data_IF_091701251586
#
_entry.id   IF_091701251586
#
_cell.length_a   1.000
_cell.length_b   1.000
_cell.length_c   1.000
_cell.angle_alpha   90.00
_cell.angle_beta   90.00
_cell.angle_gamma   90.00
#
_symmetry.space_group_name_H-M   'P 1'
#
loop_
_entity.id
_entity.type
_entity.pdbx_description
1 polymer ?
#
# COMPACT_ATOMS: atom_id res chain seq x y z
N UNK A 1 -3.32 -1.96 -39.34
CA UNK A 1 -2.00 -1.90 -39.30
C UNK A 1 -1.26 -0.31 -38.48
N UNK A 2 -1.70 0.62 -38.70
CA UNK A 2 -1.47 1.63 -38.49
C UNK A 2 -1.78 1.79 -36.86
N UNK A 3 -2.34 1.12 -36.24
CA UNK A 3 -2.50 1.26 -35.06
C UNK A 3 -1.49 0.28 -33.78
N UNK A 4 -0.75 -0.86 -34.38
CA UNK A 4 0.13 -1.42 -33.26
C UNK A 4 1.27 -0.71 -33.75
N UNK A 5 1.46 -0.22 -35.03
CA UNK A 5 3.00 0.67 -34.78
C UNK A 5 2.72 1.79 -34.02
N UNK A 6 1.64 2.60 -34.18
CA UNK A 6 1.41 3.97 -33.72
C UNK A 6 1.46 3.15 -32.03
N UNK A 7 1.18 1.87 -31.06
CA UNK A 7 1.02 1.99 -30.18
C UNK A 7 2.72 1.37 -29.76
N UNK A 8 3.34 0.83 -30.18
CA UNK A 8 4.94 0.88 -30.30
C UNK A 8 6.03 1.42 -30.04
N UNK A 9 5.31 3.02 -31.22
CA UNK A 9 6.74 3.95 -31.13
C UNK A 9 5.92 5.17 -29.90
N UNK A 10 4.71 5.10 -29.38
CA UNK A 10 4.49 5.74 -28.10
C UNK A 10 5.17 5.04 -26.98
N UNK A 11 5.23 3.67 -26.51
CA UNK A 11 5.52 2.95 -25.39
C UNK A 11 6.77 2.78 -25.59
N UNK A 12 7.77 2.68 -26.48
CA UNK A 12 9.05 3.21 -26.49
C UNK A 12 9.49 4.48 -26.24
N UNK A 13 8.81 5.79 -27.00
CA UNK A 13 8.60 6.85 -26.26
C UNK A 13 8.70 7.15 -24.98
N UNK A 14 7.94 6.55 -24.53
CA UNK A 14 7.89 6.81 -23.01
C UNK A 14 8.85 5.94 -22.04
N UNK A 15 9.53 4.94 -22.77
CA UNK A 15 10.57 4.16 -22.11
C UNK A 15 11.89 5.50 -22.02
N UNK A 16 11.89 6.26 -23.33
CA UNK A 16 12.90 7.34 -22.93
C UNK A 16 12.99 7.90 -22.48
N UNK A 17 11.35 8.60 -22.28
CA UNK A 17 10.92 9.57 -21.69
C UNK A 17 11.70 9.19 -19.83
N UNK A 18 11.06 8.32 -19.34
CA UNK A 18 11.44 7.83 -18.38
C UNK A 18 13.05 7.65 -18.28
N UNK A 19 13.75 7.29 -18.84
CA UNK A 19 14.75 7.13 -18.70
C UNK A 19 15.86 8.51 -18.60
N UNK A 20 15.32 9.37 -19.19
CA UNK A 20 15.86 10.73 -19.60
C UNK A 20 15.71 11.16 -18.28
N UNK A 21 14.13 11.08 -17.29
CA UNK A 21 13.81 11.52 -16.12
C UNK A 21 14.40 11.01 -15.14
N UNK A 22 14.88 9.93 -14.98
CA UNK A 22 15.95 9.19 -13.87
C UNK A 22 17.13 9.89 -14.24
N UNK A 23 17.76 10.26 -15.14
CA UNK A 23 19.42 10.57 -15.43
C UNK A 23 19.37 12.00 -14.85
N UNK A 24 18.32 12.79 -15.46
CA UNK A 24 18.60 14.06 -14.97
C UNK A 24 18.29 14.24 -13.56
N UNK A 25 17.73 13.36 -13.19
CA UNK A 25 17.24 13.66 -11.07
C UNK A 25 18.44 13.06 -10.48
N UNK A 26 19.49 12.14 -11.03
CA UNK A 26 21.26 11.90 -11.05
C UNK A 26 21.71 13.04 -10.45
N UNK A 27 21.40 13.80 -11.77
CA UNK A 27 22.49 15.11 -12.08
C UNK A 27 22.16 16.41 -11.35
N UNK A 28 20.51 15.81 -10.61
CA UNK A 28 20.30 17.07 -9.61
C UNK A 28 18.72 18.05 -10.52
N UNK A 29 18.75 17.72 -11.48
CA UNK A 29 18.02 18.63 -12.53
C UNK A 29 16.15 17.93 -12.05
N UNK A 30 15.09 18.27 -11.58
CA UNK A 30 14.29 18.11 -11.28
C UNK A 30 13.40 18.68 -11.92
N UNK A 31 13.59 19.68 -13.73
CA UNK A 31 12.78 20.34 -14.24
C UNK A 31 12.06 19.70 -14.96
N UNK A 32 12.64 18.82 -15.74
CA UNK A 32 11.89 17.50 -16.27
C UNK A 32 11.02 16.65 -15.80
N UNK A 33 10.96 16.35 -14.68
CA UNK A 33 10.13 15.70 -13.50
C UNK A 33 8.63 16.64 -13.48
N UNK A 34 8.64 17.99 -12.92
CA UNK A 34 7.66 18.75 -12.64
C UNK A 34 6.90 19.05 -14.57
N UNK A 35 7.64 19.05 -15.89
CA UNK A 35 7.03 18.91 -16.58
C UNK A 35 6.37 17.58 -16.99
N UNK A 36 6.60 16.66 -16.96
CA UNK A 36 6.40 15.23 -17.24
C UNK A 36 5.75 14.79 -16.31
N UNK A 37 4.98 15.67 -15.23
CA UNK A 37 4.04 15.16 -13.99
C UNK A 37 2.97 15.41 -14.94
N UNK A 38 2.50 16.26 -16.10
CA UNK A 38 1.47 16.17 -17.06
C UNK A 38 1.32 15.32 -18.47
N UNK A 39 2.12 14.72 -18.54
CA UNK A 39 2.37 13.49 -19.79
C UNK A 39 1.25 13.08 -19.90
N UNK A 40 1.16 12.82 -21.46
CA UNK A 40 0.10 11.81 -21.95
C UNK A 40 0.10 10.54 -20.99
N UNK A 41 0.91 9.78 -21.07
CA UNK A 41 1.73 8.48 -20.97
C UNK A 41 1.75 8.09 -19.23
N UNK A 42 0.41 7.54 -18.44
CA UNK A 42 0.75 7.84 -17.07
C UNK A 42 1.66 6.69 -16.66
N UNK A 43 2.02 6.15 -17.15
CA UNK A 43 3.58 5.31 -16.85
C UNK A 43 4.88 6.54 -16.72
N UNK A 44 4.74 7.61 -17.80
CA UNK A 44 5.91 9.04 -17.21
C UNK A 44 5.41 9.24 -16.29
N UNK A 45 4.07 9.69 -16.01
CA UNK A 45 3.74 11.03 -14.96
C UNK A 45 3.58 9.88 -13.63
N UNK A 46 3.62 8.75 -13.63
CA UNK A 46 3.96 7.65 -12.12
C UNK A 46 5.52 7.80 -11.90
N UNK A 47 6.27 7.67 -13.23
CA UNK A 47 8.12 8.18 -13.00
C UNK A 47 8.15 9.53 -12.26
N UNK A 48 7.46 10.29 -13.04
CA UNK A 48 7.63 11.76 -12.43
C UNK A 48 7.68 11.76 -10.86
N UNK A 49 6.14 11.09 -10.44
CA UNK A 49 6.38 11.17 -8.94
C UNK A 49 7.23 10.83 -8.07
N UNK A 50 7.62 9.48 -8.48
CA UNK A 50 7.99 8.79 -7.65
C UNK A 50 9.65 9.86 -7.61
N UNK A 51 10.23 9.97 -8.83
CA UNK A 51 11.25 11.26 -8.57
C UNK A 51 11.01 12.38 -7.80
N UNK A 52 9.89 13.08 -8.14
CA UNK A 52 9.75 14.12 -7.22
C UNK A 52 9.79 13.67 -5.46
N UNK A 53 9.09 13.20 -5.31
CA UNK A 53 9.10 12.13 -4.02
C UNK A 53 10.20 11.74 -3.37
N UNK A 54 11.24 11.03 -3.90
CA UNK A 54 12.59 10.54 -4.10
C UNK A 54 13.09 11.67 -3.58
N UNK A 55 13.08 13.35 -4.09
CA UNK A 55 13.92 14.46 -3.63
C UNK A 55 12.98 15.42 -2.87
N UNK A 56 12.06 15.30 -2.42
CA UNK A 56 11.57 15.75 -1.32
C UNK A 56 10.71 17.03 -2.21
N UNK A 57 10.22 17.33 -3.44
CA UNK A 57 9.53 18.12 -4.48
C UNK A 57 8.93 18.00 -4.88
N UNK A 58 7.51 16.96 -4.25
CA UNK A 58 6.34 17.32 -4.38
C UNK A 58 5.41 18.51 -3.31
N UNK A 59 4.91 19.71 -4.41
CA UNK A 59 4.46 20.56 -3.46
C UNK A 59 2.94 20.37 -3.47
N UNK A 60 2.08 20.96 -2.53
CA UNK A 60 0.59 21.10 -2.30
C UNK A 60 -0.72 20.84 -4.12
N UNK A 61 0.63 21.71 -5.01
CA UNK A 61 -0.40 21.68 -5.92
C UNK A 61 -0.16 20.31 -6.90
N UNK A 62 1.28 19.84 -6.78
CA UNK A 62 1.39 18.23 -7.75
C UNK A 62 0.61 17.32 -7.10
N UNK A 63 0.57 17.42 -5.30
CA UNK A 63 -0.11 16.14 -4.43
C UNK A 63 -1.45 16.29 -4.79
N UNK A 64 -1.92 17.56 -4.93
CA UNK A 64 -3.68 17.22 -5.24
C UNK A 64 -3.61 16.75 -6.70
N UNK A 65 -3.00 17.37 -8.02
CA UNK A 65 -2.97 16.84 -9.26
C UNK A 65 -3.18 15.07 -9.21
N UNK A 66 -1.62 14.79 -8.31
CA UNK A 66 -1.62 13.85 -8.43
C UNK A 66 -2.63 12.13 -7.80
N UNK A 67 -3.21 13.34 -6.77
CA UNK A 67 -4.40 12.07 -6.05
C UNK A 67 -5.83 11.84 -6.74
N UNK A 68 -5.83 12.94 -7.61
CA UNK A 68 -6.84 13.60 -8.81
C UNK A 68 -6.55 12.59 -9.88
N UNK A 69 -5.44 11.98 -10.65
CA UNK A 69 -5.13 11.47 -11.73
C UNK A 69 -6.06 10.54 -11.91
N UNK A 70 -6.48 10.85 -12.91
CA UNK A 70 -8.04 10.20 -13.99
C UNK A 70 -7.05 7.97 -13.90
N UNK A 71 -5.49 7.67 -13.79
CA UNK A 71 -5.04 6.84 -13.92
C UNK A 71 -4.68 6.12 -12.83
N UNK A 72 -5.01 4.77 -12.27
CA UNK A 72 -5.12 4.29 -10.67
C UNK A 72 -3.48 4.21 -10.92
N UNK A 73 -2.53 3.45 -11.74
CA UNK A 73 -1.06 3.99 -11.54
C UNK A 73 -0.54 5.25 -11.37
N UNK A 74 -0.95 6.44 -11.68
CA UNK A 74 -0.67 7.71 -10.93
C UNK A 74 -0.88 8.03 -9.41
N UNK A 75 -2.49 7.54 -8.81
CA UNK A 75 -2.70 7.14 -7.57
C UNK A 75 -2.18 6.44 -6.98
N UNK A 76 -1.72 5.10 -7.19
CA UNK A 76 -0.98 4.67 -7.22
C UNK A 76 0.46 4.74 -6.49
N UNK A 77 0.85 5.67 -7.40
CA UNK A 77 2.51 5.97 -7.15
C UNK A 77 2.34 7.13 -5.99
N UNK A 78 0.84 8.22 -6.42
CA UNK A 78 0.78 9.26 -4.68
C UNK A 78 0.43 7.78 -3.73
N UNK A 79 0.51 7.02 -3.89
CA UNK A 79 -0.49 6.06 -2.55
C UNK A 79 1.33 5.98 -1.81
N UNK A 80 1.96 5.06 -2.87
CA UNK A 80 3.26 5.04 -2.64
C UNK A 80 4.11 6.37 -2.22
N UNK A 81 4.24 7.44 -2.28
CA UNK A 81 4.74 8.70 -1.56
C UNK A 81 4.32 9.11 0.06
N UNK A 82 2.98 8.75 0.04
CA UNK A 82 2.63 8.75 0.83
C UNK A 82 3.40 8.16 2.26
N UNK A 83 3.57 7.38 2.03
CA UNK A 83 3.98 6.53 3.21
C UNK A 83 5.54 7.14 3.58
N UNK A 84 6.09 8.04 3.13
CA UNK A 84 7.20 8.81 3.33
C UNK A 84 6.61 10.17 3.94
N UNK A 85 5.84 10.59 3.14
CA UNK A 85 5.14 12.14 2.73
C UNK A 85 3.73 12.59 3.99
N UNK A 86 3.58 13.10 4.80
CA UNK A 86 2.73 13.45 5.64
C UNK A 86 1.74 14.04 4.99
N UNK A 87 2.04 15.11 4.14
CA UNK A 87 1.09 15.91 3.59
C UNK A 87 0.24 15.16 2.28
N UNK A 88 0.58 14.07 2.25
CA UNK A 88 -0.43 13.56 0.93
C UNK A 88 -1.56 12.83 1.75
N UNK A 89 -2.28 12.37 1.94
CA UNK A 89 -3.86 11.96 2.46
C UNK A 89 -4.00 11.02 2.34
N UNK A 90 -3.21 9.94 2.85
CA UNK A 90 -3.85 8.13 2.74
C UNK A 90 -4.96 7.95 2.60
N UNK A 91 -5.76 8.96 3.48
CA UNK A 91 -7.36 8.68 4.02
C UNK A 91 -7.94 8.65 2.55
N UNK A 92 -7.32 9.36 1.53
CA UNK A 92 -7.91 9.74 0.38
C UNK A 92 -7.75 8.34 -0.22
N UNK A 93 -6.58 7.71 -0.61
CA UNK A 93 -6.03 6.70 -1.11
C UNK A 93 -6.77 5.52 -0.81
N UNK A 94 -7.42 5.49 0.22
CA UNK A 94 -7.78 4.30 1.38
C UNK A 94 -8.85 3.91 0.87
N UNK A 95 -9.71 5.60 0.49
CA UNK A 95 -11.16 5.59 0.10
C UNK A 95 -11.48 5.08 -1.85
N UNK A 96 -10.16 4.99 -2.24
CA UNK A 96 -10.05 5.02 -3.68
C UNK A 96 -10.61 3.78 -4.48
N UNK A 97 -11.60 4.25 -5.96
CA UNK A 97 -12.43 3.13 -6.98
C UNK A 97 -11.64 2.20 -6.89
N UNK A 98 -9.89 2.37 -7.30
CA UNK A 98 -9.24 0.91 -7.82
C UNK A 98 -8.54 0.34 -6.48
N UNK A 99 -8.87 -1.30 -6.50
CA UNK A 99 -8.50 -2.22 -4.99
C UNK A 99 -7.10 -2.14 -5.55
N UNK A 100 -5.90 -1.55 -6.53
CA UNK A 100 -5.24 -1.74 -7.12
C UNK A 100 -4.32 -0.28 -5.72
N UNK A 101 -5.06 0.80 -6.25
CA UNK A 101 -4.89 2.07 -5.47
C UNK A 101 -4.63 1.97 -3.50
N UNK A 102 -6.14 1.11 -3.34
CA UNK A 102 -6.57 0.83 -2.00
C UNK A 102 -5.30 -0.20 -1.48
N UNK A 103 -4.76 -1.55 -2.00
CA UNK A 103 -3.75 -2.29 -1.76
C UNK A 103 -2.69 -1.37 -1.29
N UNK A 104 -2.04 -1.08 -2.20
CA UNK A 104 -0.93 0.49 -2.17
C UNK A 104 -0.97 1.17 -1.06
N UNK A 105 -2.54 2.08 -0.81
CA UNK A 105 -2.87 2.85 0.40
C UNK A 105 -2.38 2.39 2.28
N UNK A 106 -3.27 0.89 2.01
CA UNK A 106 -2.54 0.31 3.26
C UNK A 106 -1.62 -0.19 3.86
N UNK A 107 -0.67 -0.45 2.76
CA UNK A 107 0.37 -0.43 2.46
C UNK A 107 1.03 0.75 3.21
N UNK A 108 1.27 1.81 2.62
CA UNK A 108 1.69 3.05 3.21
C UNK A 108 1.19 3.88 4.70
N UNK A 109 -0.57 3.40 4.80
CA UNK A 109 -0.90 3.50 6.42
C UNK A 109 0.04 3.14 7.09
N UNK A 110 0.07 1.74 7.24
CA UNK A 110 0.95 0.93 8.02
C UNK A 110 2.63 1.49 8.14
N UNK A 111 3.00 2.22 7.39
CA UNK A 111 4.56 2.67 7.18
C UNK A 111 4.44 4.36 8.04
N UNK A 112 3.42 4.73 8.33
CA UNK A 112 3.35 6.02 9.13
C UNK A 112 3.38 6.02 10.43
N UNK A 113 4.40 6.46 10.72
CA UNK A 113 4.36 7.20 12.58
C UNK A 113 3.47 7.34 12.86
N UNK A 114 2.40 8.55 12.82
CA UNK A 114 1.67 9.34 13.46
C UNK A 114 0.13 8.62 13.22
N UNK A 115 -0.13 8.81 14.47
CA UNK A 115 -0.94 7.80 14.96
C UNK A 115 -2.61 8.39 14.76
N UNK A 116 -3.47 7.97 13.80
CA UNK A 116 -4.44 8.64 13.35
C UNK A 116 -5.95 7.73 13.35
N UNK A 117 -6.07 8.40 14.38
CA UNK A 117 -7.53 7.23 14.56
C UNK A 117 -8.42 7.12 13.21
N UNK A 118 -8.89 8.11 12.80
CA UNK A 118 -9.89 7.60 11.11
C UNK A 118 -8.94 6.54 10.24
N UNK A 119 -7.26 6.46 10.36
CA UNK A 119 -6.72 5.36 9.85
C UNK A 119 -6.87 4.27 10.16
N UNK A 120 -7.12 4.03 11.56
CA UNK A 120 -7.46 2.38 12.42
C UNK A 120 -8.54 2.16 11.89
N UNK A 121 -9.72 3.11 12.00
CA UNK A 121 -11.31 2.98 11.54
C UNK A 121 -11.07 1.96 10.17
N UNK A 122 -10.78 3.17 9.57
CA UNK A 122 -10.58 2.71 7.71
C UNK A 122 -10.17 1.64 7.26
N UNK A 123 -9.12 1.19 7.84
CA UNK A 123 -8.38 -0.40 7.81
C UNK A 123 -9.66 -1.41 8.20
N UNK A 124 -10.19 -0.77 9.59
CA UNK A 124 -10.53 -2.00 10.18
C UNK A 124 -12.25 -2.47 8.98
N UNK A 125 -12.31 -1.26 8.54
CA UNK A 125 -13.56 -1.29 7.76
C UNK A 125 -13.18 -2.05 6.40
N UNK A 126 -11.67 -1.98 5.84
CA UNK A 126 -11.45 -2.83 4.63
C UNK A 126 -11.18 -3.96 5.30
N UNK A 127 -10.20 -4.19 6.46
CA UNK A 127 -9.96 -5.51 6.63
C UNK A 127 -10.74 -6.64 6.76
N UNK A 128 -12.04 -6.65 6.75
CA UNK A 128 -13.45 -6.84 7.02
C UNK A 128 -14.73 -7.31 6.15
N UNK A 129 -14.32 -6.11 5.37
CA UNK A 129 -15.52 -5.68 4.20
C UNK A 129 -15.26 -5.77 2.86
N UNK A 130 -13.97 -5.55 2.50
CA UNK A 130 -13.52 -5.00 1.72
C UNK A 130 -13.82 -6.00 0.56
N UNK A 131 -14.28 -6.40 -0.87
CA UNK A 131 -14.29 -7.62 -1.97
C UNK A 131 -13.00 -7.80 -2.21
N UNK A 132 -12.22 -7.29 -2.41
CA UNK A 132 -11.17 -7.75 -2.91
C UNK A 132 -10.15 -7.86 -1.81
N UNK A 133 -9.90 -9.44 -1.76
CA UNK A 133 -8.70 -10.25 -0.47
C UNK A 133 -7.31 -9.61 -0.10
N UNK A 134 -6.71 -9.03 -1.30
CA UNK A 134 -5.66 -8.23 -1.43
C UNK A 134 -5.84 -7.00 -0.53
N UNK A 135 -6.64 -6.75 -0.78
CA UNK A 135 -7.05 -5.40 0.55
C UNK A 135 -7.30 -5.53 1.52
N UNK A 136 -8.15 -7.00 1.69
CA UNK A 136 -8.12 -7.07 3.37
C UNK A 136 -6.93 -7.79 4.06
N UNK A 137 -5.93 -8.39 2.82
CA UNK A 137 -4.64 -8.91 3.60
C UNK A 137 -4.06 -7.38 3.80
N UNK A 138 -3.91 -6.88 2.87
CA UNK A 138 -2.96 -5.39 3.56
C UNK A 138 -3.66 -4.44 4.23
N UNK A 139 -4.74 -4.56 4.64
CA UNK A 139 -5.47 -3.60 5.30
C UNK A 139 -5.12 -4.59 6.75
N UNK A 140 -4.93 -6.07 7.20
CA UNK A 140 -4.93 -6.63 8.28
C UNK A 140 -3.06 -6.37 8.49
N UNK A 141 -2.41 -6.81 7.59
CA UNK A 141 -0.89 -6.14 7.77
C UNK A 141 -0.56 -4.64 8.39
N UNK A 142 -1.17 -3.87 7.58
CA UNK A 142 -1.04 -2.64 8.02
C UNK A 142 -1.43 -2.13 9.29
N UNK A 143 -2.57 -2.59 10.47
CA UNK A 143 -3.01 -3.08 11.12
C UNK A 143 -2.03 -3.44 12.50
N UNK A 144 -1.63 -4.37 12.13
CA UNK A 144 -0.20 -5.13 12.97
C UNK A 144 1.07 -4.51 12.52
N UNK A 145 1.27 -3.57 11.94
CA UNK A 145 2.57 -2.65 11.56
C UNK A 145 1.90 -1.14 12.42
N UNK A 146 0.63 -1.27 12.59
CA UNK A 146 0.35 -0.07 13.43
C UNK A 146 0.37 -0.50 14.72
N UNK A 147 0.50 -1.55 15.34
CA UNK A 147 0.14 -2.25 16.41
C UNK A 147 -0.70 -1.55 17.91
N UNK A 148 -1.80 -0.59 17.01
CA UNK A 148 -2.59 -0.09 17.85
C UNK A 148 -3.64 -0.90 18.17
N UNK A 149 -3.86 -0.99 19.69
CA UNK A 149 -4.56 -2.16 20.24
C UNK A 149 -6.59 -1.62 19.65
N UNK A 150 -6.88 -0.55 18.69
CA UNK A 150 -7.59 -0.69 18.64
C UNK A 150 -8.35 -1.45 16.96
N UNK A 151 -7.13 -1.77 16.55
CA UNK A 151 -7.34 -2.75 15.08
C UNK A 151 -7.26 -4.07 15.70
N UNK A 152 -6.84 -4.32 16.92
CA UNK A 152 -6.85 -6.19 17.46
C UNK A 152 -8.08 -7.17 16.89
N UNK A 153 -9.27 -6.42 17.54
CA UNK A 153 -10.37 -6.74 17.02
C UNK A 153 -10.85 -7.27 15.90
N UNK A 154 -10.53 -6.37 14.83
CA UNK A 154 -10.51 -6.80 13.22
C UNK A 154 -9.54 -7.57 13.07
N UNK A 155 -8.21 -7.81 13.97
CA UNK A 155 -7.28 -8.63 13.18
C UNK A 155 -7.58 -10.12 13.92
N UNK A 156 -7.96 -10.20 15.06
CA UNK A 156 -8.80 -11.09 15.27
C UNK A 156 -9.81 -11.97 14.96
N UNK A 157 -10.64 -11.03 14.11
CA UNK A 157 -11.97 -11.44 13.21
C UNK A 157 -11.37 -12.12 11.73
N UNK A 158 -10.07 -11.34 11.24
CA UNK A 158 -9.69 -11.63 10.00
C UNK A 158 -8.97 -13.00 9.96
N UNK A 159 -8.83 -13.73 11.04
CA UNK A 159 -8.20 -15.22 11.24
C UNK A 159 -9.42 -16.16 10.77
N UNK A 160 -10.75 -15.17 10.73
CA UNK A 160 -11.48 -16.84 9.91
C UNK A 160 -11.88 -16.47 8.78
N UNK A 161 -11.39 -15.14 7.85
CA UNK A 161 -11.58 -15.15 6.37
C UNK A 161 -10.60 -16.27 5.34
N UNK A 162 -10.70 -16.10 4.38
CA UNK A 162 -9.80 -17.34 3.40
C UNK A 162 -8.37 -17.02 3.85
N UNK A 163 -7.55 -18.47 3.54
CA UNK A 163 -6.20 -18.79 4.26
C UNK A 163 -5.35 -17.47 3.81
N UNK A 164 -5.25 -16.88 2.75
CA UNK A 164 -4.12 -15.50 2.25
C UNK A 164 -4.48 -14.88 3.77
N UNK A 165 -5.47 -14.43 4.16
CA UNK A 165 -6.03 -13.28 4.76
C UNK A 165 -5.80 -13.58 6.23
N UNK A 166 -6.27 -14.90 6.47
CA UNK A 166 -5.71 -15.67 7.66
C UNK A 166 -4.48 -16.00 8.44
N UNK A 167 -3.67 -16.46 7.47
CA UNK A 167 -1.80 -16.45 7.69
C UNK A 167 -1.57 -14.74 7.93
N UNK A 168 -2.40 -13.69 6.88
CA UNK A 168 -1.53 -12.62 7.63
C UNK A 168 -2.30 -11.95 8.88
N UNK A 169 -3.46 -12.31 9.00
CA UNK A 169 -3.90 -12.08 10.56
C UNK A 169 -3.48 -13.02 11.35
N UNK A 170 -2.77 -13.68 11.57
CA UNK A 170 -1.74 -14.54 12.33
C UNK A 170 -0.54 -14.26 12.46
N UNK A 171 0.07 -13.12 11.47
CA UNK A 171 1.52 -12.84 11.52
C UNK A 171 1.34 -11.27 12.34
N UNK A 172 0.53 -10.49 12.04
CA UNK A 172 -0.15 -9.35 12.44
C UNK A 172 -0.52 -9.25 13.91
N UNK A 173 -0.79 -10.44 14.26
CA UNK A 173 -0.85 -11.03 15.93
C UNK A 173 0.34 -10.40 16.57
N UNK A 174 1.53 -10.36 16.22
CA UNK A 174 2.73 -10.13 16.64
C UNK A 174 3.01 -8.63 17.84
N UNK A 175 2.72 -7.81 17.52
CA UNK A 175 2.36 -6.61 18.62
C UNK A 175 1.83 -6.70 19.68
N UNK A 176 0.68 -8.27 19.82
CA UNK A 176 -0.61 -7.95 20.89
C UNK A 176 0.02 -8.99 21.25
N UNK A 177 -0.77 -9.00 23.40
CA UNK A 177 -0.59 -9.32 23.98
C UNK A 177 -1.91 -9.86 24.56
N UNK A 178 -2.14 -10.69 25.09
CA UNK A 178 -3.35 -10.99 26.21
C UNK A 178 -4.60 -12.03 25.39
N UNK A 179 -5.53 -13.17 26.27
CA UNK A 179 -5.92 -14.51 25.85
C UNK A 179 -6.42 -14.35 24.70
N UNK A 180 -7.10 -13.36 24.37
CA UNK A 180 -7.71 -13.74 22.81
C UNK A 180 -6.93 -13.97 21.78
N UNK A 181 -5.29 -13.34 21.90
CA UNK A 181 -4.58 -13.41 20.59
C UNK A 181 -3.85 -14.96 20.93
N UNK A 182 -3.65 -15.27 22.31
CA UNK A 182 -3.08 -16.98 23.10
C UNK A 182 -4.25 -18.00 22.32
N UNK A 183 -5.64 -17.68 22.21
CA UNK A 183 -6.50 -18.29 21.99
C UNK A 183 -6.68 -18.02 20.11
N UNK A 184 -6.26 -17.36 19.64
CA UNK A 184 -5.99 -17.00 18.09
C UNK A 184 -5.00 -18.04 17.81
N UNK A 185 -3.85 -17.58 18.38
CA UNK A 185 -2.52 -18.46 18.08
C UNK A 185 -2.97 -20.37 18.12
N UNK A 186 -3.36 -20.45 19.06
CA UNK A 186 -3.82 -21.96 19.27
C UNK A 186 -4.66 -22.60 18.47
N UNK A 187 -5.85 -22.03 18.16
CA UNK A 187 -6.60 -22.51 16.92
C UNK A 187 -5.40 -22.02 15.52
N UNK A 188 -4.84 -21.37 15.73
CA UNK A 188 -4.13 -21.39 13.85
C UNK A 188 -3.35 -22.47 14.17
N UNK A 189 -2.39 -22.83 15.48
CA UNK A 189 -1.87 -24.39 14.96
C UNK A 189 -2.70 -25.17 14.59
N UNK A 190 -3.87 -25.54 14.55
CA UNK A 190 -4.51 -26.51 13.57
C UNK A 190 -5.31 -26.20 13.01
N UNK A 191 -4.63 -24.94 12.05
CA UNK A 191 -5.48 -24.74 10.66
C UNK A 191 -5.59 -25.87 9.84
N UNK A 192 -6.36 -25.52 8.40
CA UNK A 192 -6.52 -26.50 7.70
C UNK A 192 -5.29 -25.78 6.41
N UNK A 193 -5.03 -24.97 6.46
CA UNK A 193 -3.99 -24.76 5.74
C UNK A 193 -2.65 -24.78 5.95
N UNK A 194 -1.91 -25.11 5.56
CA UNK A 194 -0.41 -25.27 6.15
C UNK A 194 0.51 -24.13 6.50
N UNK A 195 0.02 -22.91 5.59
CA UNK A 195 0.89 -21.73 5.64
C UNK A 195 0.26 -21.06 6.55
N UNK A 196 -0.79 -21.02 7.28
CA UNK A 196 -1.28 -20.47 8.33
C UNK A 196 -0.78 -21.48 9.69
N UNK A 197 -0.75 -22.80 9.55
CA UNK A 197 -0.02 -23.15 10.69
C UNK A 197 1.70 -22.94 10.74
N UNK A 198 2.27 -22.92 9.63
CA UNK A 198 3.44 -22.45 9.87
C UNK A 198 3.39 -20.58 10.55
N UNK A 199 2.95 -19.97 10.44
CA UNK A 199 3.03 -18.18 10.20
C UNK A 199 2.87 -18.56 12.20
N UNK A 200 1.84 -19.56 12.68
CA UNK A 200 1.75 -18.98 13.64
C UNK A 200 2.55 -20.33 14.57
N UNK A 201 2.87 -21.39 13.79
CA UNK A 201 4.34 -21.78 14.58
C UNK A 201 5.75 -20.75 15.04
N UNK A 202 5.67 -20.03 13.90
CA UNK A 202 6.66 -19.02 13.83
C UNK A 202 6.42 -17.80 14.65
N UNK A 203 5.46 -17.18 15.01
CA UNK A 203 4.89 -16.56 16.19
C UNK A 203 5.06 -16.84 17.61
N UNK A 204 4.30 -18.28 17.38
CA UNK A 204 4.52 -18.65 18.83
C UNK A 204 6.10 -19.31 19.27
N UNK A 205 6.68 -19.28 18.58
CA UNK A 205 8.07 -19.60 18.73
C UNK A 205 8.87 -18.21 19.17
N UNK A 206 8.87 -17.35 18.80
CA UNK A 206 9.27 -15.84 18.30
C UNK A 206 8.72 -15.24 19.64
N UNK A 207 7.62 -15.59 20.14
CA UNK A 207 6.98 -14.94 21.57
C UNK A 207 7.49 -15.60 23.19
N UNK A 208 8.26 -17.28 22.28
CA UNK A 208 8.79 -17.81 23.85
C UNK A 208 10.05 -17.56 24.24
N UNK A 209 11.18 -17.28 23.19
CA UNK A 209 12.42 -16.58 23.34
C UNK A 209 12.35 -15.12 24.27
#
# INVERSE_FOLDING_TARGET
MGSEEDSLEFTRSGIERRQQLVQLAREGDLSLAREFFSDDDPRVRASSIAVLSENDALDESLIALGLSDRHPLVRMSMARAAAQNSSISVLTLLSDEDPAVVEIACWAAGEQTERNDSIIEVLSGIALEHDDALCRESAVAALGALGDVRGLESILEATQDIATVRRRAVIALAPFEGQAVTDALQLALSDRDWQVRQAAEDLTKYLSE
#
